data_IF_668907662323
#
_entry.id   IF_668907662323
#
_cell.length_a   1.000
_cell.length_b   1.000
_cell.length_c   1.000
_cell.angle_alpha   90.00
_cell.angle_beta   90.00
_cell.angle_gamma   90.00
#
_symmetry.space_group_name_H-M   'P 1'
#
loop_
_entity.id
_entity.type
_entity.pdbx_description
1 polymer ?
#
# COMPACT_ATOMS: atom_id res chain seq x y z
N UNK A 1 -14.16 7.54 8.21
CA UNK A 1 -12.88 7.74 7.88
C UNK A 1 -12.60 8.21 6.44
N UNK A 2 -11.92 9.12 5.89
CA UNK A 2 -11.86 9.50 5.09
C UNK A 2 -11.08 9.26 4.14
N UNK A 3 -11.26 8.17 2.91
CA UNK A 3 -10.15 7.85 2.21
C UNK A 3 -10.76 7.68 0.89
N UNK A 4 -9.82 7.34 -0.08
CA UNK A 4 -9.97 7.85 -1.19
C UNK A 4 -9.49 6.12 -1.99
N UNK A 5 -9.80 6.09 -2.91
CA UNK A 5 -9.28 4.11 -3.26
C UNK A 5 -9.02 5.18 -5.07
N UNK A 6 -7.89 4.96 -5.69
CA UNK A 6 -7.88 5.01 -7.03
C UNK A 6 -7.51 4.14 -7.93
N UNK A 7 -8.31 3.26 -8.35
CA UNK A 7 -7.49 2.25 -9.06
C UNK A 7 -7.33 2.05 -10.59
N UNK A 8 -6.29 1.40 -10.84
CA UNK A 8 -5.75 1.67 -12.02
C UNK A 8 -5.66 0.11 -12.65
N UNK A 9 -5.05 -0.08 -13.74
CA UNK A 9 -5.05 -1.18 -14.77
C UNK A 9 -4.47 -2.62 -13.79
N UNK A 10 -3.30 -1.85 -12.69
CA UNK A 10 -2.34 -2.83 -11.92
C UNK A 10 -2.32 -2.88 -10.37
N UNK A 11 -3.06 -1.90 -10.03
CA UNK A 11 -3.42 -1.87 -8.43
C UNK A 11 -4.42 -1.00 -8.00
N UNK A 12 -4.26 -0.41 -6.85
CA UNK A 12 -4.94 0.36 -6.46
C UNK A 12 -4.03 1.12 -5.04
N UNK A 13 -4.65 2.35 -5.23
CA UNK A 13 -4.09 3.18 -4.32
C UNK A 13 -4.93 3.82 -3.38
N UNK A 14 -5.07 3.83 -2.13
CA UNK A 14 -5.40 4.30 -1.02
C UNK A 14 -4.95 5.44 -0.21
N UNK A 15 -5.63 6.27 -0.25
CA UNK A 15 -5.13 7.73 0.45
C UNK A 15 -5.95 8.42 1.79
N UNK A 16 -5.89 8.58 2.44
CA UNK A 16 -6.49 9.14 3.54
C UNK A 16 -5.91 10.53 3.59
N UNK A 17 -6.92 11.15 4.80
CA UNK A 17 -6.50 12.65 4.81
C UNK A 17 -5.33 12.55 6.26
N UNK A 18 -5.17 11.82 7.27
CA UNK A 18 -4.40 12.15 7.83
C UNK A 18 -3.67 10.49 7.77
N UNK A 19 -2.36 10.30 8.88
CA UNK A 19 -1.36 9.54 8.86
C UNK A 19 -2.01 8.42 10.13
N UNK A 20 -1.81 7.34 10.05
CA UNK A 20 -2.23 6.34 10.89
C UNK A 20 -1.77 4.83 10.52
N UNK A 21 -2.05 4.08 11.69
CA UNK A 21 -1.66 2.85 11.51
C UNK A 21 -2.81 2.17 10.97
N UNK A 22 -1.97 1.11 9.46
CA UNK A 22 -3.06 1.15 9.01
C UNK A 22 -3.51 -0.77 9.03
N UNK A 23 -4.54 -1.19 8.47
CA UNK A 23 -4.79 -2.63 8.41
C UNK A 23 -5.76 -2.91 7.29
N UNK A 24 -4.53 -4.15 6.68
CA UNK A 24 -5.35 -4.73 5.49
C UNK A 24 -5.19 -6.59 5.53
N UNK A 25 -6.11 -7.00 4.96
CA UNK A 25 -5.97 -8.65 5.14
C UNK A 25 -6.27 -8.93 3.02
N UNK A 26 -6.28 -9.58 2.72
CA UNK A 26 -6.07 -10.64 1.43
C UNK A 26 -7.46 -11.63 1.22
N UNK A 27 -8.64 -11.24 2.72
CA UNK A 27 -9.52 -12.02 2.73
C UNK A 27 -10.34 -12.49 1.56
N UNK A 28 -10.75 -11.73 0.68
CA UNK A 28 -11.41 -11.69 -0.76
C UNK A 28 -10.31 -11.02 -1.85
N UNK A 29 -8.89 -11.28 -1.78
CA UNK A 29 -8.69 -11.05 -2.81
C UNK A 29 -8.13 -12.10 -3.62
N UNK A 30 -7.90 -12.07 -4.91
CA UNK A 30 -7.89 -13.60 -5.86
C UNK A 30 -6.32 -13.52 -6.68
N UNK A 31 -5.37 -12.50 -5.63
CA UNK A 31 -4.27 -12.34 -6.91
C UNK A 31 -3.26 -12.00 -5.14
N UNK A 32 -2.00 -12.13 -5.60
CA UNK A 32 -0.72 -11.91 -4.42
C UNK A 32 -0.61 -10.69 -5.06
N UNK A 33 -0.24 -10.28 -3.97
CA UNK A 33 -0.47 -8.63 -3.81
C UNK A 33 0.96 -8.02 -3.17
N UNK A 34 1.52 -7.26 -3.32
CA UNK A 34 2.66 -6.32 -2.75
C UNK A 34 2.23 -5.24 -2.25
N UNK A 35 2.41 -4.83 -0.79
CA UNK A 35 1.58 -3.83 -0.25
C UNK A 35 2.66 -2.79 0.46
N UNK A 36 2.70 -1.51 -0.05
CA UNK A 36 3.38 -0.47 -0.13
C UNK A 36 3.23 0.74 0.50
N UNK A 37 3.27 0.99 2.10
CA UNK A 37 3.27 1.50 2.92
C UNK A 37 3.99 3.32 3.14
N UNK A 38 3.59 3.73 3.05
CA UNK A 38 3.72 5.26 2.51
C UNK A 38 3.72 6.13 3.47
N UNK A 39 4.33 7.22 3.34
CA UNK A 39 4.41 8.43 4.77
C UNK A 39 3.72 9.28 3.84
N UNK A 40 3.40 11.07 4.85
CA UNK A 40 2.98 11.69 4.23
C UNK A 40 3.39 12.09 3.63
N UNK A 41 4.91 12.07 3.24
CA UNK A 41 6.03 12.86 2.57
C UNK A 41 5.88 12.06 0.83
N UNK A 42 5.25 11.15 0.68
CA UNK A 42 5.39 10.38 -0.33
C UNK A 42 6.52 9.06 -0.07
N UNK A 43 7.05 9.07 0.76
CA UNK A 43 8.26 7.76 0.83
C UNK A 43 7.93 6.53 1.11
N UNK A 44 8.19 5.35 0.77
CA UNK A 44 7.68 4.24 1.15
C UNK A 44 8.59 4.21 2.73
N UNK A 45 7.98 3.52 3.61
CA UNK A 45 8.26 3.01 4.65
C UNK A 45 8.16 1.55 5.15
N UNK A 46 7.62 1.24 3.91
CA UNK A 46 7.23 -0.45 4.21
C UNK A 46 6.77 -1.19 3.30
N UNK A 47 8.00 -2.26 2.52
CA UNK A 47 7.09 -2.95 1.62
C UNK A 47 6.86 -4.43 2.63
N UNK A 48 5.35 -4.97 2.25
CA UNK A 48 5.08 -6.44 3.10
C UNK A 48 4.61 -7.02 1.10
N UNK A 49 5.63 -7.94 0.81
CA UNK A 49 5.89 -8.56 -0.57
C UNK A 49 4.96 -9.61 -0.19
N UNK A 50 4.31 -9.66 -1.57
CA UNK A 50 4.04 -10.93 -1.82
C UNK A 50 2.92 -11.64 -0.61
N UNK A 51 1.74 -10.46 -0.69
CA UNK A 51 0.78 -11.20 0.56
C UNK A 51 -0.13 -12.16 -0.08
N UNK A 52 -0.25 -13.03 0.96
CA UNK A 52 -1.05 -14.56 -0.14
C UNK A 52 -2.54 -14.43 -0.52
N UNK A 53 -3.07 -14.33 -1.75
CA UNK A 53 -4.49 -14.20 -2.23
C UNK A 53 -5.30 -15.01 -0.70
N UNK A 54 -6.39 -14.60 -0.22
CA UNK A 54 -7.12 -15.30 0.30
C UNK A 54 -6.89 -15.16 1.90
N UNK A 55 -5.79 -14.97 2.19
CA UNK A 55 -4.82 -15.40 3.67
C UNK A 55 -5.77 -14.23 4.23
N UNK A 56 -6.70 -14.84 5.35
CA UNK A 56 -7.19 -13.64 6.77
C UNK A 56 -6.33 -13.05 7.80
N UNK A 57 -4.93 -12.93 7.50
CA UNK A 57 -4.08 -12.62 8.58
C UNK A 57 -4.45 -11.00 8.27
N UNK A 58 -4.02 -9.98 9.47
CA UNK A 58 -4.02 -9.09 9.10
C UNK A 58 -2.62 -8.66 8.80
N UNK A 59 -2.32 -7.39 8.02
CA UNK A 59 -1.27 -6.90 7.99
C UNK A 59 -1.37 -5.59 8.25
N UNK A 60 -0.10 -5.10 8.98
CA UNK A 60 -0.71 -4.15 9.89
C UNK A 60 0.47 -3.08 9.86
N UNK A 61 0.22 -1.97 9.09
CA UNK A 61 1.98 -1.34 9.73
C UNK A 61 2.51 -0.88 10.45
N UNK A 62 3.87 -1.11 10.18
CA UNK A 62 4.63 -1.00 11.68
C UNK A 62 4.75 1.28 11.70
N UNK A 63 4.78 1.91 10.94
CA UNK A 63 4.71 2.93 11.24
C UNK A 63 3.33 3.72 10.74
N UNK A 64 2.50 4.88 10.97
CA UNK A 64 1.58 5.94 10.57
C UNK A 64 1.91 6.14 9.22
N UNK A 65 0.89 5.88 8.39
CA UNK A 65 1.11 6.50 7.11
C UNK A 65 0.01 6.93 6.82
N UNK A 66 0.36 7.59 5.44
CA UNK A 66 -1.02 8.33 4.73
C UNK A 66 -1.62 7.69 3.32
N UNK A 67 -0.27 6.95 3.05
CA UNK A 67 -0.77 6.36 1.34
C UNK A 67 -1.05 4.49 1.37
N UNK A 68 -1.36 3.98 0.81
CA UNK A 68 -0.84 2.33 0.84
C UNK A 68 -1.00 1.73 -0.70
N UNK A 69 -0.10 1.82 -1.53
CA UNK A 69 -0.33 0.89 -2.75
C UNK A 69 -0.33 -0.35 -2.58
N UNK A 70 -1.11 -0.86 -3.27
CA UNK A 70 -1.57 -2.30 -3.88
C UNK A 70 -1.19 -2.67 -4.66
N UNK A 71 -0.60 -3.44 -5.22
CA UNK A 71 0.19 -4.33 -6.76
C UNK A 71 0.25 -5.22 -6.81
N UNK A 72 -0.48 -5.57 -8.08
CA UNK A 72 0.34 -7.42 -8.10
C UNK A 72 1.55 -7.66 -7.57
N UNK A 73 1.71 -8.57 -7.17
CA UNK A 73 2.83 -9.23 -6.63
C UNK A 73 3.99 -9.27 -8.11
N UNK A 74 5.42 -8.76 -7.67
CA UNK A 74 6.11 -8.67 -8.91
C UNK A 74 5.89 -7.68 -10.21
N UNK A 75 4.83 -6.75 -9.96
CA UNK A 75 4.40 -6.07 -10.88
C UNK A 75 5.34 -4.99 -10.87
N UNK A 76 6.11 -4.36 -9.88
CA UNK A 76 6.47 -3.20 -9.79
C UNK A 76 8.07 -3.41 -8.91
N UNK A 77 8.79 -2.69 -8.91
CA UNK A 77 10.23 -2.67 -7.76
C UNK A 77 10.47 -1.41 -7.48
N UNK A 78 9.97 -1.51 -6.08
CA UNK A 78 10.16 -0.04 -5.50
C UNK A 78 10.67 -0.59 -3.80
N UNK A 79 11.58 0.22 -3.14
CA UNK A 79 11.72 -0.04 -1.84
C UNK A 79 11.80 0.94 -0.72
N UNK A 80 11.89 0.90 0.00
CA UNK A 80 12.13 1.79 1.44
C UNK A 80 12.56 2.72 1.06
N UNK A 81 12.56 3.28 1.31
CA UNK A 81 13.09 5.12 0.46
C UNK A 81 12.91 5.84 -0.31
N UNK A 82 12.41 4.87 -1.31
CA UNK A 82 11.82 5.26 -2.45
C UNK A 82 11.11 6.29 -2.46
N UNK A 83 10.60 6.91 -3.26
CA UNK A 83 9.55 8.11 -3.43
C UNK A 83 8.58 7.84 -4.43
N UNK A 84 7.14 7.17 -4.23
CA UNK A 84 6.90 6.85 -4.94
C UNK A 84 5.04 7.63 -5.71
N UNK A 85 4.97 8.72 -4.53
CA UNK A 85 4.28 9.68 -4.62
C UNK A 85 4.94 10.94 -4.89
N UNK A 86 5.71 11.25 -6.47
CA UNK A 86 6.46 12.18 -6.58
C UNK A 86 5.63 13.56 -7.29
N UNK A 87 5.05 14.58 -6.93
CA UNK A 87 4.53 15.84 -6.96
C UNK A 87 5.76 16.22 -8.67
N UNK A 88 5.12 16.54 -9.02
CA UNK A 88 5.86 16.76 -10.14
C UNK A 88 5.91 17.96 -10.36
N UNK A 89 6.56 18.79 -9.86
CA UNK A 89 7.27 19.96 -10.14
C UNK A 89 7.24 20.47 -10.96
#
# INVERSE_FOLDING_TARGET
MNREKIETNEGMLFIWEDSEIREFWMKNTYFNLDLFFINQYGVIVEVYKNAKAFDERKIISKEKVKFVLEMKAGDIKANVGDNLICSSN
#
